data_IF_263785843351
#
_entry.id   IF_263785843351
#
_cell.length_a   1.000
_cell.length_b   1.000
_cell.length_c   1.000
_cell.angle_alpha   90.00
_cell.angle_beta   90.00
_cell.angle_gamma   90.00
#
_symmetry.space_group_name_H-M   'P 1'
#
loop_
_entity.id
_entity.type
_entity.pdbx_description
1 polymer ?
2 non-polymer ?
3 non-polymer ?
4 water ?
#
# COMPACT_ATOMS: atom_id res chain seq x y z
N UNK A 1 1.51 -18.47 4.17
CA UNK A 1 1.86 -18.56 2.75
C UNK A 1 2.87 -17.49 2.35
N UNK A 2 3.47 -17.67 1.18
CA UNK A 2 4.33 -16.68 0.55
C UNK A 2 3.48 -16.10 -0.57
N UNK A 3 3.27 -14.79 -0.54
CA UNK A 3 2.35 -14.23 -1.54
C UNK A 3 3.12 -13.34 -2.51
N UNK A 4 3.07 -13.72 -3.78
CA UNK A 4 3.64 -13.01 -4.91
C UNK A 4 3.00 -11.65 -5.12
N UNK A 5 3.73 -10.73 -5.75
CA UNK A 5 3.17 -9.40 -6.03
C UNK A 5 3.00 -9.18 -7.52
N UNK A 6 3.11 -10.26 -8.32
CA UNK A 6 2.77 -10.12 -9.73
C UNK A 6 1.34 -9.61 -9.88
N UNK A 7 0.49 -9.99 -8.94
CA UNK A 7 -0.90 -9.54 -8.91
C UNK A 7 -1.17 -8.90 -7.56
N UNK A 8 -2.25 -8.14 -7.45
CA UNK A 8 -2.60 -7.63 -6.12
C UNK A 8 -2.74 -8.78 -5.13
N UNK A 9 -2.17 -8.60 -3.95
CA UNK A 9 -2.29 -9.60 -2.88
C UNK A 9 -3.63 -9.49 -2.16
N UNK A 10 -4.62 -10.17 -2.70
CA UNK A 10 -6.00 -10.19 -2.23
C UNK A 10 -6.24 -11.42 -1.35
N UNK A 11 -6.90 -11.21 -0.22
CA UNK A 11 -7.22 -12.28 0.69
C UNK A 11 -8.70 -12.19 1.08
N UNK A 12 -9.19 -13.34 1.54
CA UNK A 12 -10.53 -13.28 2.13
C UNK A 12 -10.40 -13.06 3.63
N UNK A 13 -11.28 -12.23 4.15
CA UNK A 13 -11.32 -11.92 5.56
C UNK A 13 -12.76 -12.16 6.05
N UNK A 14 -12.88 -12.34 7.36
CA UNK A 14 -14.17 -12.49 8.01
C UNK A 14 -14.23 -11.46 9.12
N UNK A 15 -15.33 -10.71 9.10
CA UNK A 15 -15.53 -9.60 10.02
C UNK A 15 -17.02 -9.31 10.16
N UNK A 16 -17.48 -9.17 11.40
CA UNK A 16 -18.91 -8.94 11.58
C UNK A 16 -19.72 -10.10 11.03
N UNK A 17 -19.16 -11.32 11.08
CA UNK A 17 -19.87 -12.46 10.54
C UNK A 17 -19.92 -12.44 9.03
N UNK A 18 -19.30 -11.46 8.38
CA UNK A 18 -19.39 -11.47 6.91
C UNK A 18 -18.05 -11.78 6.28
N UNK A 19 -18.03 -12.41 5.11
CA UNK A 19 -16.81 -12.66 4.37
C UNK A 19 -16.58 -11.54 3.35
N UNK A 20 -15.34 -11.11 3.24
CA UNK A 20 -15.00 -10.03 2.31
C UNK A 20 -13.63 -10.30 1.70
N UNK A 21 -13.36 -9.60 0.60
CA UNK A 21 -12.09 -9.63 -0.10
C UNK A 21 -11.33 -8.36 0.27
N UNK A 22 -10.07 -8.53 0.62
CA UNK A 22 -9.29 -7.35 0.99
C UNK A 22 -7.86 -7.48 0.47
N UNK A 23 -7.27 -6.33 0.22
CA UNK A 23 -5.92 -6.12 -0.23
C UNK A 23 -4.92 -6.02 0.90
N UNK A 24 -3.87 -6.83 0.90
CA UNK A 24 -2.82 -6.71 1.92
C UNK A 24 -1.90 -5.53 1.58
N UNK A 25 -1.98 -4.46 2.36
CA UNK A 25 -1.40 -3.16 1.97
C UNK A 25 -0.42 -2.58 2.99
N UNK A 26 0.88 -2.71 2.71
CA UNK A 26 1.96 -2.26 3.56
C UNK A 26 2.13 -0.75 3.57
N UNK A 27 1.47 -0.10 2.62
CA UNK A 27 1.47 1.36 2.54
C UNK A 27 0.47 2.00 3.48
N UNK A 28 -0.52 1.21 3.90
CA UNK A 28 -1.58 1.72 4.76
C UNK A 28 -1.30 1.54 6.24
N UNK A 29 -1.32 2.63 7.01
CA UNK A 29 -1.03 2.46 8.44
C UNK A 29 -2.13 1.63 9.10
N UNK A 30 -3.37 1.93 8.72
CA UNK A 30 -4.53 1.27 9.29
C UNK A 30 -5.38 0.60 8.23
N UNK A 31 -6.14 -0.38 8.66
CA UNK A 31 -7.13 -1.11 7.88
C UNK A 31 -8.32 -0.21 7.55
N UNK A 32 -8.80 -0.29 6.32
CA UNK A 32 -9.95 0.48 5.86
C UNK A 32 -10.88 -0.38 5.00
N UNK A 33 -12.13 -0.46 5.44
CA UNK A 33 -13.15 -1.26 4.78
C UNK A 33 -14.32 -0.41 4.29
N UNK A 34 -15.02 -0.87 3.25
CA UNK A 34 -16.22 -0.22 2.76
C UNK A 34 -17.32 -0.19 3.81
N UNK A 35 -18.31 0.68 3.62
CA UNK A 35 -19.37 0.87 4.60
C UNK A 35 -19.95 -0.46 5.10
N UNK A 36 -20.00 -0.55 6.43
CA UNK A 36 -20.50 -1.73 7.11
C UNK A 36 -20.80 -1.34 8.56
N UNK A 37 -21.64 -2.12 9.19
CA UNK A 37 -21.91 -1.89 10.60
C UNK A 37 -20.83 -2.57 11.43
N UNK A 38 -20.44 -1.99 12.54
CA UNK A 38 -19.54 -2.57 13.51
C UNK A 38 -19.96 -2.13 14.92
N UNK A 39 -19.68 -2.98 15.89
CA UNK A 39 -20.13 -2.74 17.26
C UNK A 39 -19.18 -1.82 18.00
N UNK A 40 -19.72 -1.09 18.97
CA UNK A 40 -18.93 -0.27 19.86
C UNK A 40 -18.82 1.16 19.40
N UNK A 41 -18.05 1.92 20.16
CA UNK A 41 -17.77 3.32 19.98
C UNK A 41 -16.92 3.52 18.72
N UNK A 42 -17.06 4.70 18.13
CA UNK A 42 -16.16 5.07 17.04
C UNK A 42 -15.90 6.57 17.07
N UNK A 43 -14.90 7.01 16.30
CA UNK A 43 -14.72 8.46 16.20
C UNK A 43 -14.31 8.78 14.76
N UNK A 44 -14.66 9.96 14.29
CA UNK A 44 -14.41 10.30 12.88
C UNK A 44 -12.96 10.71 12.67
N UNK A 45 -12.47 10.42 11.47
CA UNK A 45 -11.14 10.83 11.04
C UNK A 45 -11.13 10.99 9.53
N UNK A 46 -10.12 11.62 8.98
CA UNK A 46 -9.98 11.76 7.54
C UNK A 46 -8.72 11.00 7.12
N UNK A 47 -8.81 10.27 6.01
CA UNK A 47 -7.58 9.70 5.49
C UNK A 47 -7.46 10.10 4.03
N UNK A 48 -6.22 10.11 3.55
CA UNK A 48 -6.02 10.60 2.21
C UNK A 48 -4.76 10.09 1.53
N UNK A 49 -4.71 10.36 0.24
CA UNK A 49 -3.57 10.01 -0.59
C UNK A 49 -3.82 10.63 -1.97
N UNK A 50 -3.29 9.97 -2.99
CA UNK A 50 -3.46 10.54 -4.33
C UNK A 50 -4.96 10.66 -4.58
N UNK A 51 -5.36 11.82 -5.09
CA UNK A 51 -6.76 11.99 -5.44
C UNK A 51 -7.57 12.56 -4.31
N UNK A 52 -7.00 12.62 -3.11
CA UNK A 52 -7.74 13.20 -2.02
C UNK A 52 -7.91 12.35 -0.78
N UNK A 53 -8.80 12.86 0.07
CA UNK A 53 -9.18 12.38 1.37
C UNK A 53 -10.63 11.94 1.43
N UNK A 54 -10.91 10.97 2.29
CA UNK A 54 -12.27 10.57 2.59
C UNK A 54 -12.46 10.58 4.10
N UNK A 55 -13.71 10.75 4.50
CA UNK A 55 -14.09 10.64 5.91
C UNK A 55 -14.41 9.18 6.23
N UNK A 56 -13.91 8.73 7.35
CA UNK A 56 -14.12 7.41 7.90
C UNK A 56 -14.43 7.46 9.40
N UNK A 57 -15.04 6.36 9.84
CA UNK A 57 -15.29 6.12 11.26
C UNK A 57 -14.28 5.08 11.75
N UNK A 58 -13.61 5.45 12.83
CA UNK A 58 -12.59 4.61 13.43
C UNK A 58 -13.18 3.80 14.58
N UNK A 59 -13.17 2.49 14.38
CA UNK A 59 -13.57 1.56 15.43
C UNK A 59 -12.31 0.87 15.96
N UNK A 60 -12.21 0.73 17.28
CA UNK A 60 -11.05 0.03 17.80
C UNK A 60 -11.45 -1.31 18.39
N UNK A 61 -10.42 -2.13 18.61
CA UNK A 61 -10.59 -3.44 19.23
C UNK A 61 -11.62 -4.25 18.46
N UNK A 62 -11.45 -4.30 17.14
CA UNK A 62 -12.35 -5.12 16.34
C UNK A 62 -11.69 -6.45 16.00
N UNK A 63 -12.51 -7.49 16.08
CA UNK A 63 -11.96 -8.82 15.83
C UNK A 63 -12.12 -9.11 14.34
N UNK A 64 -11.10 -9.68 13.74
CA UNK A 64 -11.02 -10.00 12.34
C UNK A 64 -10.30 -11.32 12.09
N UNK A 65 -10.79 -12.08 11.13
CA UNK A 65 -10.03 -13.25 10.69
C UNK A 65 -9.43 -12.95 9.31
N UNK A 66 -8.13 -13.11 9.17
CA UNK A 66 -7.41 -12.90 7.92
C UNK A 66 -6.67 -14.18 7.53
N UNK A 67 -7.10 -14.81 6.45
CA UNK A 67 -6.45 -16.04 6.03
C UNK A 67 -6.44 -17.07 7.14
N UNK A 68 -7.56 -17.16 7.87
CA UNK A 68 -7.51 -18.12 8.97
C UNK A 68 -6.55 -17.68 10.05
N UNK A 69 -6.27 -16.38 10.13
CA UNK A 69 -5.49 -15.88 11.27
C UNK A 69 -6.35 -14.93 12.09
N UNK A 70 -6.60 -15.19 13.37
CA UNK A 70 -7.40 -14.25 14.16
C UNK A 70 -6.58 -13.08 14.69
N UNK A 71 -7.09 -11.86 14.50
CA UNK A 71 -6.43 -10.70 15.08
C UNK A 71 -7.45 -9.70 15.62
N UNK A 72 -6.93 -8.76 16.40
CA UNK A 72 -7.68 -7.68 16.99
C UNK A 72 -7.02 -6.35 16.61
N UNK A 73 -7.82 -5.36 16.23
CA UNK A 73 -7.20 -4.09 15.88
C UNK A 73 -8.22 -3.04 15.49
N UNK A 74 -7.69 -1.90 15.05
CA UNK A 74 -8.53 -0.80 14.58
C UNK A 74 -9.02 -1.07 13.16
N UNK A 75 -10.27 -0.70 12.91
CA UNK A 75 -10.81 -0.78 11.57
C UNK A 75 -11.47 0.56 11.22
N UNK A 76 -11.04 1.18 10.14
CA UNK A 76 -11.68 2.38 9.61
C UNK A 76 -12.73 1.99 8.58
N UNK A 77 -13.89 2.61 8.69
CA UNK A 77 -15.02 2.30 7.81
C UNK A 77 -15.49 3.53 7.06
N UNK A 78 -15.58 3.44 5.73
CA UNK A 78 -15.98 4.59 4.93
C UNK A 78 -15.94 4.29 3.44
N UNK A 79 -16.18 5.34 2.66
CA UNK A 79 -16.33 5.17 1.21
C UNK A 79 -15.01 4.88 0.52
N UNK A 80 -14.32 3.82 0.92
CA UNK A 80 -13.10 3.47 0.19
C UNK A 80 -13.40 2.68 -1.08
N UNK A 81 -12.60 2.87 -2.12
CA UNK A 81 -12.89 2.18 -3.39
C UNK A 81 -12.42 0.74 -3.32
N UNK A 82 -11.59 0.41 -2.34
CA UNK A 82 -11.10 -0.95 -2.15
C UNK A 82 -10.88 -1.26 -0.68
N UNK A 83 -11.25 -2.46 -0.25
CA UNK A 83 -11.02 -2.94 1.10
C UNK A 83 -9.52 -3.17 1.30
N UNK A 84 -8.98 -2.60 2.36
CA UNK A 84 -7.57 -2.59 2.70
C UNK A 84 -7.28 -3.23 4.04
N UNK A 85 -6.31 -4.13 4.08
CA UNK A 85 -5.70 -4.54 5.34
C UNK A 85 -4.35 -3.83 5.49
N UNK A 86 -4.26 -2.99 6.52
CA UNK A 86 -3.12 -2.21 6.89
C UNK A 86 -2.18 -2.83 7.90
N UNK A 87 -1.05 -2.15 8.12
CA UNK A 87 0.03 -2.61 8.97
C UNK A 87 -0.50 -2.95 10.37
N UNK A 88 -1.47 -2.18 10.85
CA UNK A 88 -1.97 -2.39 12.21
C UNK A 88 -2.48 -3.80 12.46
N UNK A 89 -2.95 -4.46 11.41
CA UNK A 89 -3.40 -5.84 11.47
C UNK A 89 -2.43 -6.80 10.80
N UNK A 90 -1.67 -6.37 9.80
CA UNK A 90 -0.65 -7.23 9.21
C UNK A 90 0.39 -7.65 10.24
N UNK A 91 0.72 -6.75 11.16
CA UNK A 91 1.73 -7.17 12.15
C UNK A 91 1.23 -8.35 12.98
N UNK A 92 -0.06 -8.33 13.30
CA UNK A 92 -0.64 -9.29 14.23
C UNK A 92 -0.68 -10.69 13.68
N UNK A 93 -0.68 -10.75 12.35
CA UNK A 93 -0.69 -12.06 11.72
C UNK A 93 0.73 -12.47 11.34
N UNK A 94 1.70 -11.65 11.73
CA UNK A 94 3.10 -12.01 11.51
C UNK A 94 3.55 -11.74 10.08
N UNK A 95 2.89 -10.84 9.38
CA UNK A 95 3.24 -10.61 7.97
C UNK A 95 4.48 -9.76 7.82
N UNK A 96 5.39 -10.13 6.93
CA UNK A 96 6.60 -9.38 6.67
C UNK A 96 6.82 -9.21 5.16
N UNK A 97 7.57 -8.21 4.78
CA UNK A 97 8.15 -8.05 3.45
C UNK A 97 9.49 -8.77 3.35
N UNK A 98 9.76 -9.51 2.29
CA UNK A 98 10.98 -10.27 2.13
C UNK A 98 11.51 -10.23 0.70
N UNK A 99 12.79 -9.93 0.56
CA UNK A 99 13.47 -9.99 -0.72
C UNK A 99 14.98 -10.17 -0.53
N UNK B 1 16.45 -8.49 2.52
CA UNK B 1 16.20 -8.69 3.94
C UNK B 1 14.75 -9.01 4.26
N UNK B 2 14.47 -9.00 5.56
CA UNK B 2 13.12 -9.17 6.06
C UNK B 2 12.68 -7.93 6.83
N UNK B 3 11.54 -7.37 6.46
CA UNK B 3 11.09 -6.09 6.99
C UNK B 3 9.74 -6.30 7.67
N UNK B 4 9.72 -6.06 8.98
CA UNK B 4 8.48 -6.15 9.72
C UNK B 4 7.67 -4.87 9.53
N UNK B 5 6.46 -4.83 10.04
CA UNK B 5 5.55 -3.74 9.70
C UNK B 5 5.05 -2.94 10.88
N UNK B 6 5.78 -3.01 12.00
CA UNK B 6 5.38 -2.21 13.16
C UNK B 6 5.57 -0.72 12.89
N UNK B 7 6.47 -0.38 11.98
CA UNK B 7 6.62 1.01 11.55
C UNK B 7 6.51 1.05 10.03
N UNK B 8 6.45 2.23 9.43
CA UNK B 8 6.34 2.30 7.97
C UNK B 8 7.59 1.68 7.34
N UNK B 9 7.44 0.84 6.33
CA UNK B 9 8.59 0.24 5.63
C UNK B 9 9.23 1.24 4.67
N UNK B 10 9.89 2.22 5.27
CA UNK B 10 10.59 3.27 4.52
C UNK B 10 12.00 2.79 4.23
N UNK B 11 12.44 2.95 2.99
CA UNK B 11 13.79 2.53 2.64
C UNK B 11 14.45 3.62 1.81
N UNK B 12 15.75 3.47 1.58
CA UNK B 12 16.46 4.44 0.74
C UNK B 12 16.51 3.89 -0.68
N UNK B 13 16.18 4.76 -1.62
CA UNK B 13 16.27 4.46 -3.03
C UNK B 13 17.26 5.45 -3.65
N UNK B 14 17.78 5.09 -4.81
CA UNK B 14 18.62 5.94 -5.64
C UNK B 14 18.06 6.02 -7.05
N UNK B 15 17.88 7.24 -7.51
CA UNK B 15 17.32 7.51 -8.84
C UNK B 15 17.85 8.84 -9.34
N UNK B 16 18.28 8.89 -10.59
CA UNK B 16 18.95 10.05 -11.13
C UNK B 16 20.14 10.49 -10.28
N UNK B 17 20.87 9.54 -9.71
CA UNK B 17 22.03 9.76 -8.88
C UNK B 17 21.80 10.31 -7.49
N UNK B 18 20.56 10.43 -7.04
CA UNK B 18 20.21 11.02 -5.77
C UNK B 18 19.57 10.00 -4.83
N UNK B 19 19.90 10.05 -3.56
CA UNK B 19 19.24 9.19 -2.57
C UNK B 19 17.93 9.84 -2.12
N UNK B 20 16.89 9.02 -1.99
CA UNK B 20 15.58 9.48 -1.55
C UNK B 20 14.96 8.44 -0.61
N UNK B 21 14.08 8.90 0.27
CA UNK B 21 13.33 8.00 1.12
C UNK B 21 12.03 7.60 0.42
N UNK B 22 11.76 6.30 0.39
CA UNK B 22 10.51 5.84 -0.23
C UNK B 22 9.86 4.73 0.58
N UNK B 23 8.55 4.57 0.38
CA UNK B 23 7.72 3.62 1.09
C UNK B 23 7.45 2.35 0.29
N UNK B 24 7.67 1.16 0.82
CA UNK B 24 7.33 -0.07 0.10
C UNK B 24 5.83 -0.30 0.30
N UNK B 25 5.08 -0.18 -0.78
CA UNK B 25 3.62 -0.15 -0.68
C UNK B 25 3.00 -1.23 -1.54
N UNK B 26 2.57 -2.34 -0.94
CA UNK B 26 2.05 -3.45 -1.75
C UNK B 26 0.64 -3.17 -2.25
N UNK B 27 0.02 -2.12 -1.74
CA UNK B 27 -1.30 -1.69 -2.19
C UNK B 27 -1.23 -0.82 -3.43
N UNK B 28 -0.04 -0.33 -3.75
CA UNK B 28 0.19 0.47 -4.94
C UNK B 28 0.58 -0.42 -6.12
N UNK B 29 -0.20 -0.41 -7.19
CA UNK B 29 0.18 -1.21 -8.36
C UNK B 29 1.47 -0.75 -9.02
N UNK B 30 1.71 0.54 -8.97
CA UNK B 30 2.77 1.23 -9.65
C UNK B 30 3.69 1.95 -8.67
N UNK B 31 4.75 2.51 -9.25
CA UNK B 31 5.75 3.30 -8.54
C UNK B 31 5.52 4.77 -8.85
N UNK B 32 5.28 5.55 -7.79
CA UNK B 32 4.96 6.95 -7.93
C UNK B 32 5.90 7.82 -7.09
N UNK B 33 6.65 8.69 -7.75
CA UNK B 33 7.59 9.57 -7.06
C UNK B 33 7.15 11.03 -7.03
N UNK B 34 7.62 11.73 -6.00
CA UNK B 34 7.44 13.16 -5.88
C UNK B 34 8.03 13.87 -7.10
N UNK B 35 7.51 15.03 -7.46
CA UNK B 35 7.99 15.81 -8.60
C UNK B 35 9.52 15.86 -8.66
N UNK B 36 10.04 15.52 -9.84
CA UNK B 36 11.47 15.41 -10.02
C UNK B 36 11.75 15.36 -11.51
N UNK B 37 13.01 15.57 -11.88
CA UNK B 37 13.32 15.54 -13.31
C UNK B 37 13.78 14.14 -13.71
N UNK B 38 13.26 13.61 -14.81
CA UNK B 38 13.70 12.32 -15.34
C UNK B 38 13.95 12.45 -16.83
N UNK B 39 14.80 11.61 -17.41
CA UNK B 39 15.14 11.76 -18.82
C UNK B 39 14.07 11.23 -19.75
N UNK B 40 14.13 11.69 -20.99
CA UNK B 40 13.33 11.07 -22.02
C UNK B 40 11.92 11.61 -22.15
N UNK B 41 11.12 10.87 -22.91
CA UNK B 41 9.72 11.21 -23.10
C UNK B 41 8.86 10.53 -22.03
N UNK B 42 7.74 11.17 -21.72
CA UNK B 42 6.75 10.60 -20.83
C UNK B 42 5.39 10.43 -21.50
N UNK B 43 4.59 9.59 -20.87
CA UNK B 43 3.26 9.20 -21.28
C UNK B 43 2.24 9.50 -20.19
N UNK B 44 0.99 9.79 -20.52
CA UNK B 44 0.01 10.09 -19.47
C UNK B 44 -0.46 8.77 -18.87
N UNK B 45 -0.79 8.82 -17.59
CA UNK B 45 -1.26 7.64 -16.87
C UNK B 45 -2.25 8.09 -15.80
N UNK B 46 -3.35 7.35 -15.65
CA UNK B 46 -4.34 7.59 -14.61
C UNK B 46 -4.07 6.62 -13.45
N UNK B 47 -3.95 7.10 -12.23
CA UNK B 47 -3.94 6.17 -11.09
C UNK B 47 -5.09 6.49 -10.15
N UNK B 48 -5.58 5.48 -9.43
CA UNK B 48 -6.66 5.71 -8.49
C UNK B 48 -6.19 5.56 -7.05
N UNK B 49 -6.44 6.59 -6.27
CA UNK B 49 -6.20 6.64 -4.85
C UNK B 49 -7.48 6.52 -4.05
N UNK B 50 -7.37 6.64 -2.73
CA UNK B 50 -8.51 6.67 -1.84
C UNK B 50 -9.57 7.66 -2.37
N UNK B 51 -9.07 8.84 -2.72
CA UNK B 51 -9.99 9.91 -3.02
C UNK B 51 -10.41 10.05 -4.45
N UNK B 52 -9.86 9.26 -5.36
CA UNK B 52 -10.27 9.41 -6.76
C UNK B 52 -9.12 9.14 -7.71
N UNK B 53 -9.35 9.23 -9.01
CA UNK B 53 -8.24 9.09 -9.96
C UNK B 53 -7.55 10.40 -10.29
N UNK B 54 -6.25 10.32 -10.57
CA UNK B 54 -5.52 11.50 -10.99
C UNK B 54 -4.57 11.16 -12.13
N UNK B 55 -4.14 12.22 -12.81
CA UNK B 55 -3.22 12.03 -13.94
C UNK B 55 -1.80 12.27 -13.47
N UNK B 56 -0.86 11.42 -13.85
CA UNK B 56 0.55 11.58 -13.54
C UNK B 56 1.40 11.35 -14.79
N UNK B 57 2.70 11.54 -14.69
CA UNK B 57 3.61 11.36 -15.83
C UNK B 57 4.28 9.99 -15.74
N UNK B 58 4.22 9.22 -16.83
CA UNK B 58 4.85 7.92 -16.85
C UNK B 58 6.16 7.91 -17.63
N UNK B 59 7.26 7.57 -16.99
CA UNK B 59 8.55 7.38 -17.63
C UNK B 59 8.92 5.90 -17.66
N UNK B 60 9.32 5.36 -18.80
CA UNK B 60 9.67 3.94 -18.89
C UNK B 60 11.18 3.70 -18.90
N UNK B 61 11.61 2.52 -18.52
CA UNK B 61 12.96 2.02 -18.47
C UNK B 61 13.96 2.92 -17.76
N UNK B 62 13.53 3.36 -16.59
CA UNK B 62 14.33 4.25 -15.75
C UNK B 62 15.16 3.43 -14.80
N UNK B 63 16.45 3.71 -14.66
CA UNK B 63 17.18 2.96 -13.64
C UNK B 63 16.86 3.48 -12.24
N UNK B 64 16.65 2.56 -11.32
CA UNK B 64 16.40 2.88 -9.93
C UNK B 64 16.89 1.74 -9.04
N UNK B 65 17.47 2.09 -7.90
CA UNK B 65 17.92 1.14 -6.90
C UNK B 65 17.00 1.22 -5.69
N UNK B 66 16.71 0.07 -5.12
CA UNK B 66 15.85 -0.03 -3.94
C UNK B 66 16.59 -0.82 -2.89
N UNK B 67 16.97 -0.16 -1.79
CA UNK B 67 17.82 -0.83 -0.81
C UNK B 67 19.05 -1.45 -1.45
N UNK B 68 19.61 -0.77 -2.43
CA UNK B 68 20.79 -1.25 -3.12
C UNK B 68 20.54 -2.26 -4.22
N UNK B 69 19.31 -2.73 -4.39
CA UNK B 69 19.01 -3.70 -5.44
C UNK B 69 18.75 -2.93 -6.73
N UNK B 70 19.51 -3.21 -7.78
CA UNK B 70 19.29 -2.42 -8.99
C UNK B 70 18.06 -2.92 -9.75
N UNK B 71 17.35 -1.96 -10.33
CA UNK B 71 16.20 -2.20 -11.19
C UNK B 71 16.18 -1.15 -12.30
N UNK B 72 15.45 -1.37 -13.34
CA UNK B 72 15.03 -0.67 -14.50
C UNK B 72 13.56 -0.96 -14.82
N UNK B 73 12.76 0.10 -14.75
CA UNK B 73 11.34 -0.10 -15.02
C UNK B 73 10.59 1.22 -15.09
N UNK B 74 9.27 1.07 -14.98
CA UNK B 74 8.35 2.21 -15.08
C UNK B 74 8.22 2.95 -13.76
N UNK B 75 8.35 4.26 -13.82
CA UNK B 75 8.29 5.23 -12.76
C UNK B 75 7.33 6.36 -13.09
N UNK B 76 6.36 6.56 -12.22
CA UNK B 76 5.38 7.62 -12.34
C UNK B 76 5.81 8.80 -11.46
N UNK B 77 5.47 9.99 -11.90
CA UNK B 77 5.83 11.23 -11.24
C UNK B 77 4.57 12.08 -11.07
N UNK B 78 4.32 12.47 -9.83
CA UNK B 78 3.08 13.18 -9.55
C UNK B 78 2.92 13.48 -8.06
N UNK B 79 1.82 14.14 -7.76
CA UNK B 79 1.56 14.63 -6.40
C UNK B 79 1.21 13.50 -5.45
N UNK B 80 2.24 12.77 -5.05
CA UNK B 80 1.98 11.62 -4.17
C UNK B 80 2.28 11.99 -2.74
N UNK B 81 1.59 11.42 -1.76
CA UNK B 81 1.85 11.86 -0.37
C UNK B 81 3.28 11.57 0.05
N UNK B 82 3.90 10.54 -0.51
CA UNK B 82 5.29 10.17 -0.28
C UNK B 82 5.79 9.36 -1.48
N UNK B 83 7.09 9.32 -1.70
CA UNK B 83 7.66 8.43 -2.70
C UNK B 83 7.21 6.99 -2.44
N UNK B 84 6.66 6.35 -3.46
CA UNK B 84 6.08 5.01 -3.31
C UNK B 84 6.70 4.02 -4.29
N UNK B 85 7.23 2.94 -3.74
CA UNK B 85 7.68 1.76 -4.49
C UNK B 85 6.54 0.74 -4.46
N UNK B 86 5.92 0.55 -5.62
CA UNK B 86 4.76 -0.32 -5.73
C UNK B 86 5.06 -1.63 -6.43
N UNK B 87 4.03 -2.40 -6.73
CA UNK B 87 4.20 -3.82 -7.07
C UNK B 87 5.07 -4.04 -8.30
N UNK B 88 5.09 -3.13 -9.26
CA UNK B 88 5.88 -3.38 -10.47
C UNK B 88 7.36 -3.56 -10.16
N UNK B 89 7.90 -2.73 -9.27
CA UNK B 89 9.30 -2.78 -8.88
C UNK B 89 9.52 -3.74 -7.71
N UNK B 90 8.54 -3.85 -6.81
CA UNK B 90 8.66 -4.86 -5.76
C UNK B 90 8.78 -6.25 -6.37
N UNK B 91 7.96 -6.54 -7.39
CA UNK B 91 8.05 -7.81 -8.10
C UNK B 91 9.42 -8.02 -8.72
N UNK B 92 9.93 -6.96 -9.35
CA UNK B 92 11.21 -7.05 -10.03
C UNK B 92 12.35 -7.34 -9.08
N UNK B 93 12.31 -6.82 -7.86
CA UNK B 93 13.41 -7.12 -6.95
C UNK B 93 13.18 -8.40 -6.16
N UNK B 94 12.10 -9.11 -6.42
CA UNK B 94 11.82 -10.40 -5.82
C UNK B 94 11.12 -10.31 -4.49
N UNK B 95 10.40 -9.24 -4.20
CA UNK B 95 9.76 -9.04 -2.89
C UNK B 95 8.45 -9.79 -2.74
N UNK B 96 8.26 -10.50 -1.63
CA UNK B 96 6.99 -11.15 -1.37
C UNK B 96 6.51 -10.76 0.04
N UNK B 97 5.24 -10.99 0.28
CA UNK B 97 4.61 -10.93 1.59
C UNK B 97 4.60 -12.34 2.17
N UNK B 98 4.89 -12.49 3.45
CA UNK B 98 5.03 -13.78 4.11
C UNK B 98 4.41 -13.79 5.50
N UNK B 99 3.65 -14.84 5.79
CA UNK B 99 3.20 -15.07 7.15
C UNK B 99 2.86 -16.54 7.38
X LIG C 1 8.04 -1.81 -14.58
X LIG D 1 -4.86 4.04 5.20
X LIG D 1 0.60 3.08 -7.79
X LIG D 1 -3.87 6.88 7.39
X LIG D 1 -0.22 4.97 -5.84
X LIG D 1 -3.96 4.67 7.77
X LIG D 1 -1.43 3.06 -8.71
X LIG D 1 -4.12 6.33 4.59
X LIG D 1 -4.34 5.33 5.58
X LIG D 1 -2.37 3.77 -5.99
X LIG D 1 -1.10 4.10 -6.51
X LIG D 1 -4.87 1.98 0.21
X LIG D 1 -0.58 3.37 -7.73
X LIG D 1 -5.30 4.51 1.16
X LIG D 1 -4.04 5.61 6.99
X LIG D 1 -2.52 6.14 -2.67
X LIG D 1 -5.01 5.69 0.36
X LIG D 1 -3.96 6.00 -2.71
X LIG D 1 -5.30 1.97 -1.28
X LIG D 1 -6.05 3.08 -1.80
X LIG D 1 -4.97 0.87 -2.13
X LIG D 1 -5.15 3.77 3.83
X LIG D 1 -0.65 5.63 -4.66
X LIG D 1 -4.43 6.05 3.23
X LIG D 1 -2.80 4.43 -4.81
X LIG D 1 -1.77 2.77 0.79
X LIG D 1 -1.57 1.85 -0.37
X LIG D 1 -2.86 3.76 0.34
X LIG D 1 -2.63 3.88 -1.21
X LIG D 1 -1.89 2.57 -1.63
X LIG D 1 -4.95 4.78 2.85
X LIG D 1 -1.94 5.34 -4.15
X LIG D 1 -4.28 3.30 0.54
X LIG D 1 -6.40 3.03 -3.19
X LIG D 1 -5.31 0.83 -3.52
X LIG D 1 -6.05 1.93 -4.03
X LIG D 1 -1.80 5.10 -1.53
X LIG D 1 -0.45 5.37 -0.99
X LIG D 1 -0.39 6.08 0.36
X LIG D 1 -1.47 6.88 0.79
X LIG D 1 -1.35 7.51 2.06
X LIG D 1 -0.16 7.36 2.83
X LIG D 1 0.79 5.90 1.14
X LIG D 1 0.91 6.53 2.40
X LIG D 1 -1.78 7.39 -2.65
X LIG D 1 -6.69 3.98 1.16
#
# INVERSE_FOLDING_TARGET
>A
PQITLWQRPLVTIKIGGQLKEALLDTGADDTVLEEMSLPGRWKPKMIGGVGGFIKVRQYDQILIEICGHKAIGTVLVGPTPVNIIGRNLLTQIGCTLNF
>B
PQITLWQRPLVTIKIGGQLKEALLDTGADDTVLEEMSLPGRWKPKMIGGVGGFIKVRQYDQILIEICGHKAIGTVLVGPTPVNIIGRNLLTQIGCTLNF
>C hetero
1 CL CL
>D hetero
1 G4G C1 O2 N2 C2 O1 N1 C3 C4 C5 C6 C7 C8 S8 C9 S9 O10 O11 C12 C13 C14 C17 C18 C19 C20 C21 N22 C23 C24 C25 C26 C27 N28 C29 C30 C31 N32 C33 C34 C35 C36 C37 C38 C39 O40 O41
#
